data_IF_902884469925
#
_entry.id   IF_902884469925
#
_cell.length_a   1.000
_cell.length_b   1.000
_cell.length_c   1.000
_cell.angle_alpha   90.00
_cell.angle_beta   90.00
_cell.angle_gamma   90.00
#
_symmetry.space_group_name_H-M   'P 1'
#
loop_
_entity.id
_entity.type
_entity.pdbx_description
1 polymer ?
#
# COMPACT_ATOMS: atom_id res chain seq x y z
N UNK A 1 6.27 -12.71 22.16
CA UNK A 1 6.86 -11.40 21.70
C UNK A 1 6.57 -10.96 20.33
N UNK A 2 7.44 -11.77 18.98
CA UNK A 2 7.18 -11.56 18.09
C UNK A 2 5.74 -11.50 17.06
N UNK A 3 4.76 -12.42 17.80
CA UNK A 3 3.57 -12.07 17.16
C UNK A 3 2.93 -10.90 17.72
N UNK A 4 3.15 -9.93 18.72
CA UNK A 4 2.54 -9.00 19.04
C UNK A 4 2.94 -7.82 18.12
N UNK A 5 4.60 -7.86 17.83
CA UNK A 5 4.56 -6.69 17.69
C UNK A 5 4.58 -7.08 15.42
N UNK A 6 4.64 -7.90 15.66
CA UNK A 6 3.53 -8.12 14.14
C UNK A 6 2.22 -7.88 13.60
N UNK A 7 1.30 -7.77 14.63
CA UNK A 7 -0.01 -7.44 15.07
C UNK A 7 -0.10 -5.92 14.65
N UNK A 8 0.99 -5.56 15.69
CA UNK A 8 0.93 -3.71 15.54
C UNK A 8 1.62 -3.29 14.41
N UNK A 9 2.67 -3.96 13.71
CA UNK A 9 2.32 -3.39 12.35
C UNK A 9 1.79 -3.74 11.06
N UNK A 10 0.72 -4.92 11.65
CA UNK A 10 -0.31 -5.34 10.27
C UNK A 10 -1.10 -3.79 10.31
N UNK A 11 -1.77 -3.38 12.03
CA UNK A 11 -2.22 -2.29 12.23
C UNK A 11 -2.01 -1.17 11.32
N UNK A 12 -0.47 -0.88 11.65
CA UNK A 12 -0.57 0.55 10.89
C UNK A 12 -0.54 0.36 9.60
N UNK A 13 0.05 -0.43 9.12
CA UNK A 13 0.23 -0.85 7.32
C UNK A 13 -1.22 -0.65 6.79
N UNK A 14 -1.98 -1.39 7.68
CA UNK A 14 -3.37 -1.40 7.15
C UNK A 14 -3.89 0.30 7.19
N UNK A 15 -3.85 0.72 8.59
CA UNK A 15 -3.80 2.29 8.67
C UNK A 15 -3.33 3.13 7.52
N UNK A 16 -2.13 2.91 7.36
CA UNK A 16 -1.55 4.11 5.42
C UNK A 16 -2.12 2.96 4.56
N UNK A 17 -2.78 2.06 4.42
CA UNK A 17 -3.03 1.89 3.05
C UNK A 17 -4.50 2.55 3.34
N UNK A 18 -4.94 2.25 4.14
CA UNK A 18 -6.46 2.78 4.25
C UNK A 18 -6.21 4.51 3.73
N UNK A 19 -5.88 5.29 4.35
CA UNK A 19 -5.22 6.49 4.39
C UNK A 19 -4.88 6.99 3.17
N UNK A 20 -4.21 6.46 2.00
CA UNK A 20 -4.07 6.41 0.95
C UNK A 20 -5.36 6.19 -0.09
N UNK A 21 -5.98 5.27 0.28
CA UNK A 21 -7.26 4.61 -0.18
C UNK A 21 -8.28 5.51 -0.43
N UNK A 22 -7.96 6.36 0.82
CA UNK A 22 -9.52 7.70 1.43
C UNK A 22 -9.02 8.97 0.57
N UNK A 23 -7.88 8.72 0.15
CA UNK A 23 -7.17 9.87 -0.34
C UNK A 23 -7.65 10.25 -2.32
N UNK A 24 -8.50 11.43 -1.98
CA UNK A 24 -9.40 11.80 -3.61
C UNK A 24 -8.33 11.61 -4.82
N UNK A 25 -6.89 12.07 -4.31
CA UNK A 25 -5.87 12.66 -5.08
C UNK A 25 -5.15 11.35 -5.63
N UNK A 26 -4.50 10.45 -4.49
CA UNK A 26 -3.80 9.35 -4.54
C UNK A 26 -4.30 7.92 -4.87
N UNK A 27 -5.43 7.63 -4.11
CA UNK A 27 -6.56 6.62 -4.61
C UNK A 27 -6.83 5.97 -6.02
N UNK A 28 -6.63 7.17 -7.17
CA UNK A 28 -7.53 6.55 -8.50
C UNK A 28 -5.96 6.68 -9.36
N UNK A 29 -4.77 7.17 -8.97
CA UNK A 29 -3.30 6.82 -9.74
C UNK A 29 -2.10 5.50 -9.38
N UNK A 30 -2.56 5.35 -8.04
CA UNK A 30 -1.82 4.42 -7.24
C UNK A 30 -2.61 2.96 -7.22
N UNK A 31 -1.63 1.90 -8.09
CA UNK A 31 -2.03 0.55 -7.56
C UNK A 31 -1.52 -0.19 -6.32
N UNK A 32 -2.09 -0.45 -5.65
CA UNK A 32 -0.78 -1.42 -4.46
C UNK A 32 -0.95 -2.99 -5.28
N UNK A 33 0.23 -3.13 -4.58
CA UNK A 33 1.06 -4.79 -5.17
C UNK A 33 2.05 -4.98 -3.96
N UNK A 34 2.46 -5.73 -4.50
CA UNK A 34 3.84 -7.02 -3.95
C UNK A 34 3.95 -7.82 -2.69
N UNK A 35 4.44 -7.74 -1.96
CA UNK A 35 4.42 -8.67 -0.93
C UNK A 35 3.52 -8.46 -0.03
N UNK A 36 3.56 -7.14 0.28
CA UNK A 36 2.42 -6.67 2.00
C UNK A 36 0.75 -7.39 0.85
N UNK A 37 0.98 -6.64 -0.55
CA UNK A 37 -0.47 -7.18 -0.94
C UNK A 37 -0.53 -8.37 -0.61
N UNK A 38 -0.01 -9.48 -1.28
CA UNK A 38 0.52 -10.71 -1.52
C UNK A 38 -0.35 -11.40 0.08
N UNK A 39 0.30 -10.97 1.17
CA UNK A 39 -0.01 -11.30 2.95
C UNK A 39 -1.42 -11.00 3.20
N UNK A 40 -1.88 -9.45 2.67
CA UNK A 40 -3.12 -9.01 3.47
C UNK A 40 -3.83 -9.89 2.56
N UNK A 41 -4.14 -10.12 0.85
CA UNK A 41 -5.23 -10.93 0.14
C UNK A 41 -5.01 -12.23 -0.28
N UNK A 42 -3.80 -12.56 0.07
CA UNK A 42 -3.55 -14.64 -0.71
C UNK A 42 -2.23 -14.92 -0.06
N UNK A 43 -2.86 -14.71 1.74
CA UNK A 43 -2.02 -15.77 2.77
C UNK A 43 -0.68 -15.93 2.71
N UNK A 44 0.01 -14.70 1.90
CA UNK A 44 1.61 -15.01 1.97
C UNK A 44 2.07 -15.77 2.79
N UNK A 45 2.75 -16.93 3.32
CA UNK A 45 3.12 -17.63 4.61
C UNK A 45 4.59 -17.03 5.01
N UNK A 46 4.89 -15.51 4.66
CA UNK A 46 5.91 -15.02 5.46
C UNK A 46 5.30 -13.47 5.57
N UNK A 47 6.26 -12.74 6.77
CA UNK A 47 5.34 -11.15 6.94
C UNK A 47 6.32 -10.72 5.88
N UNK A 48 5.56 -9.42 5.91
CA UNK A 48 5.94 -8.42 4.63
C UNK A 48 5.81 -7.14 5.23
N UNK A 49 6.84 -5.79 5.37
CA UNK A 49 6.72 -4.92 5.89
C UNK A 49 6.11 -3.76 4.94
N UNK A 50 6.86 -3.53 3.69
CA UNK A 50 6.86 -2.88 2.69
C UNK A 50 5.49 -2.28 2.27
N UNK A 51 4.87 -1.22 1.75
CA UNK A 51 3.82 -0.86 0.57
C UNK A 51 4.73 -0.62 -0.72
N UNK A 52 4.29 -1.33 -1.49
CA UNK A 52 4.65 -1.02 -3.27
C UNK A 52 3.06 -0.96 -3.72
N UNK A 53 3.39 0.15 -4.44
CA UNK A 53 2.78 0.59 -5.20
C UNK A 53 2.96 0.69 -7.13
N UNK A 54 2.22 0.94 -7.86
CA UNK A 54 2.29 0.77 -9.28
C UNK A 54 1.75 2.23 -9.47
N UNK A 55 2.02 3.38 -10.30
CA UNK A 55 0.91 4.26 -11.06
C UNK A 55 0.17 3.70 -12.50
N UNK A 56 -1.34 3.77 -11.89
CA UNK A 56 -2.11 2.78 -13.05
C UNK A 56 -2.80 3.85 -13.99
N UNK A 57 -2.22 5.11 -13.94
CA UNK A 57 -2.94 6.47 -14.73
C UNK A 57 -1.21 6.41 -15.62
N UNK A 58 -1.42 6.97 -16.85
CA UNK A 58 -0.33 7.23 -18.01
C UNK A 58 0.07 8.46 -16.98
N UNK A 59 1.49 8.36 -16.79
CA UNK A 59 2.39 9.00 -16.56
C UNK A 59 2.18 10.53 -17.24
N UNK A 60 1.43 11.73 -17.41
CA UNK A 60 1.58 12.90 -18.41
C UNK A 60 3.04 13.65 -17.76
N UNK A 61 3.64 14.06 -18.92
CA UNK A 61 4.66 15.39 -17.86
C UNK A 61 4.60 16.14 -18.13
N UNK A 62 2.93 16.78 -18.58
CA UNK A 62 2.61 17.98 -18.72
C UNK A 62 1.56 18.04 -17.51
N UNK A 63 1.51 17.12 -16.67
CA UNK A 63 0.48 17.35 -15.35
C UNK A 63 1.20 18.24 -14.03
N UNK A 64 2.16 18.87 -14.44
CA UNK A 64 3.10 19.17 -13.11
C UNK A 64 3.00 20.79 -13.99
N UNK A 65 2.34 21.54 -13.78
CA UNK A 65 2.43 23.13 -14.10
C UNK A 65 2.58 23.48 -12.90
N UNK A 66 4.06 23.95 -12.28
CA UNK A 66 4.14 24.33 -10.98
C UNK A 66 4.85 25.67 -11.27
#
# INVERSE_FOLDING_TARGET
MKALESAIHKIHLTNILLDIYKDDVLSPVLGFKGGTAALFFYHLPRFSVDLNFDLITPYQKDSLQI
#
